data_IF_425140396943
#
_entry.id   IF_425140396943
#
_cell.length_a   1.000
_cell.length_b   1.000
_cell.length_c   1.000
_cell.angle_alpha   90.00
_cell.angle_beta   90.00
_cell.angle_gamma   90.00
#
_symmetry.space_group_name_H-M   'P 1'
#
loop_
_entity.id
_entity.type
_entity.pdbx_description
1 polymer ?
#
# COMPACT_ATOMS: atom_id res chain seq x y z
N UNK A 1 11.99 11.14 12.19
CA UNK A 1 10.82 10.65 12.83
C UNK A 1 11.34 9.29 14.30
N UNK A 2 11.45 8.29 13.27
CA UNK A 2 12.01 7.38 13.31
C UNK A 2 12.99 7.04 15.04
N UNK A 3 14.19 7.66 14.03
CA UNK A 3 15.45 7.51 14.83
C UNK A 3 15.52 9.25 16.24
N UNK A 4 14.89 9.94 16.01
CA UNK A 4 14.09 10.59 17.42
C UNK A 4 13.15 10.44 18.53
N UNK A 5 12.19 10.03 17.90
CA UNK A 5 10.69 8.96 18.79
C UNK A 5 10.66 8.05 19.05
N UNK A 6 12.03 7.54 18.58
CA UNK A 6 12.14 5.69 18.44
C UNK A 6 10.60 4.96 18.42
N UNK A 7 10.24 5.16 17.58
CA UNK A 7 8.74 4.96 16.82
C UNK A 7 8.93 3.39 16.47
N UNK A 8 7.69 2.51 17.17
CA UNK A 8 7.70 1.17 17.52
C UNK A 8 7.11 0.86 16.02
N UNK A 9 5.97 1.47 15.82
CA UNK A 9 5.36 0.89 14.07
C UNK A 9 4.93 2.10 13.85
N UNK A 10 4.94 1.73 12.03
CA UNK A 10 4.02 3.08 11.44
C UNK A 10 2.77 2.42 11.04
N UNK A 11 2.23 2.82 11.14
CA UNK A 11 0.74 2.72 10.53
C UNK A 11 -0.11 4.08 9.63
N UNK A 12 0.12 3.52 8.38
CA UNK A 12 0.06 4.93 7.10
C UNK A 12 -1.45 4.49 6.86
N UNK A 13 -2.07 5.73 6.90
CA UNK A 13 -3.24 5.79 5.90
C UNK A 13 -3.63 6.93 5.02
N UNK A 14 -4.49 6.95 3.83
CA UNK A 14 -4.69 7.50 3.33
C UNK A 14 -5.70 6.78 2.12
N UNK A 15 -5.86 7.40 1.13
CA UNK A 15 -6.58 6.97 -0.18
C UNK A 15 -6.27 6.36 -1.27
N UNK A 16 -6.28 5.25 -1.98
CA UNK A 16 -6.03 4.82 -3.51
C UNK A 16 -7.06 4.71 -4.58
N UNK A 17 -6.55 4.55 -5.92
CA UNK A 17 -7.42 4.40 -6.82
C UNK A 17 -7.55 2.68 -6.36
N UNK A 18 -8.72 1.89 -6.89
CA UNK A 18 -9.15 0.67 -6.95
C UNK A 18 -8.72 0.53 -8.36
N UNK A 19 -7.92 -0.91 -8.16
CA UNK A 19 -7.52 -1.99 -9.80
C UNK A 19 -7.92 -3.28 -9.94
N UNK A 20 -9.22 -3.38 -8.83
CA UNK A 20 -10.23 -4.49 -9.57
C UNK A 20 -11.37 -4.22 -9.82
N UNK A 21 -11.93 -5.25 -10.02
CA UNK A 21 -13.25 -5.49 -10.46
C UNK A 21 -14.36 -5.79 -9.18
N UNK A 22 -15.27 -4.98 -9.37
CA UNK A 22 -16.39 -5.20 -7.99
C UNK A 22 -15.72 -4.25 -6.87
N UNK A 23 -14.46 -3.45 -6.88
CA UNK A 23 -14.42 -2.69 -5.77
C UNK A 23 -15.12 -1.55 -6.03
N UNK A 24 -15.75 -0.87 -4.85
CA UNK A 24 -16.26 0.51 -4.98
C UNK A 24 -15.48 1.66 -3.98
N UNK A 25 -15.88 3.02 -4.60
CA UNK A 25 -15.57 3.82 -3.74
C UNK A 25 -15.88 4.12 -2.40
N UNK A 26 -14.85 4.10 -1.31
CA UNK A 26 -15.27 3.74 0.14
C UNK A 26 -14.80 2.48 0.45
N UNK A 27 -14.55 1.86 -0.93
CA UNK A 27 -13.99 0.65 0.03
C UNK A 27 -12.69 1.04 0.33
N UNK A 28 -12.56 -0.21 1.46
CA UNK A 28 -11.29 -0.15 2.28
C UNK A 28 -10.08 -1.24 1.68
N UNK A 29 -8.21 -1.50 1.51
CA UNK A 29 -7.56 -1.81 1.57
C UNK A 29 -6.54 -1.75 2.29
N UNK A 30 -6.66 -3.49 3.30
CA UNK A 30 -6.00 -3.42 4.20
C UNK A 30 -4.41 -4.03 3.00
N UNK A 31 -3.18 -2.75 2.96
CA UNK A 31 -2.40 -3.59 2.36
C UNK A 31 -1.54 -4.82 3.00
N UNK A 32 -1.55 -5.77 2.50
CA UNK A 32 -0.86 -6.96 3.02
C UNK A 32 0.83 -6.76 2.13
N UNK A 33 1.41 -6.23 1.26
CA UNK A 33 2.34 -5.95 0.73
C UNK A 33 2.38 -4.82 -0.20
N UNK A 34 3.39 -3.89 -0.36
CA UNK A 34 3.55 -3.13 -1.14
C UNK A 34 4.61 -2.56 -2.26
N UNK A 35 4.60 -2.11 -3.45
CA UNK A 35 5.42 -2.84 -5.03
C UNK A 35 5.25 -0.86 -4.64
N UNK A 36 6.91 -0.84 -5.38
CA UNK A 36 7.07 -0.02 -6.42
C UNK A 36 6.61 -0.23 -7.94
N UNK A 37 5.51 0.67 -8.57
CA UNK A 37 5.42 0.19 -10.17
C UNK A 37 6.53 0.37 -11.03
N UNK A 38 7.17 2.18 -10.46
CA UNK A 38 8.10 2.88 -11.32
C UNK A 38 9.25 2.14 -11.14
N UNK A 39 9.92 0.95 -10.45
CA UNK A 39 10.82 0.58 -10.05
C UNK A 39 11.07 -0.31 -11.29
N UNK A 40 11.90 0.37 -12.48
CA UNK A 40 12.14 -0.71 -13.38
C UNK A 40 13.60 -0.79 -13.68
N UNK A 41 13.96 -2.00 -13.07
CA UNK A 41 15.88 -2.49 -12.96
C UNK A 41 15.80 -3.79 -13.82
N UNK A 42 15.00 -4.28 -15.43
CA UNK A 42 14.75 -4.75 -16.02
C UNK A 42 16.47 -5.27 -17.02
N UNK A 43 16.35 -3.55 -17.55
CA UNK A 43 17.63 -3.71 -18.39
C UNK A 43 19.03 -3.57 -17.57
N UNK A 44 18.90 -3.64 -15.92
CA UNK A 44 20.49 -3.49 -15.71
C UNK A 44 20.39 -4.57 -15.16
N UNK A 45 21.99 -5.40 -15.36
CA UNK A 45 22.62 -6.71 -14.96
C UNK A 45 23.36 -6.28 -13.38
N UNK A 46 23.38 -7.77 -12.08
CA UNK A 46 24.15 -7.76 -11.55
C UNK A 46 25.53 -7.69 -11.68
N UNK A 47 26.66 -7.23 -11.43
CA UNK A 47 27.94 -7.10 -11.65
C UNK A 47 28.55 -9.10 -11.52
N UNK A 48 28.03 -9.26 -10.29
CA UNK A 48 28.10 -10.90 -10.03
C UNK A 48 27.73 -11.75 -10.48
N UNK A 49 26.00 -11.67 -10.90
CA UNK A 49 25.67 -12.55 -11.54
C UNK A 49 24.64 -11.96 -13.13
N UNK A 50 25.40 -11.54 -14.66
CA UNK A 50 24.67 -11.25 -15.55
C UNK A 50 23.60 -12.02 -16.04
N UNK A 51 23.25 -13.27 -15.52
CA UNK A 51 22.45 -14.03 -15.81
C UNK A 51 21.01 -13.90 -14.56
N UNK A 52 20.98 -12.91 -13.92
CA UNK A 52 19.98 -12.10 -13.40
C UNK A 52 18.96 -11.46 -13.92
N UNK A 53 17.75 -11.46 -13.83
CA UNK A 53 16.52 -10.75 -14.20
C UNK A 53 16.26 -10.15 -13.20
N UNK A 54 16.24 -8.94 -13.43
CA UNK A 54 15.40 -8.04 -12.28
C UNK A 54 13.96 -8.31 -13.16
N UNK A 55 13.09 -7.50 -12.17
CA UNK A 55 11.69 -7.95 -12.39
C UNK A 55 10.94 -6.26 -12.14
N UNK A 56 10.22 -6.24 -12.37
CA UNK A 56 9.68 -5.14 -12.25
C UNK A 56 8.75 -4.48 -10.88
N UNK A 57 9.60 -3.65 -10.46
CA UNK A 57 9.21 -3.12 -8.98
C UNK A 57 10.33 -3.50 -8.06
N UNK A 58 11.63 -4.33 -8.37
CA UNK A 58 12.74 -4.58 -7.34
C UNK A 58 13.75 -3.46 -7.45
N UNK A 59 14.18 -3.05 -6.13
CA UNK A 59 15.04 -2.33 -6.19
C UNK A 59 16.65 -2.94 -6.65
N UNK A 60 17.53 -2.45 -7.58
CA UNK A 60 18.77 -3.04 -7.71
C UNK A 60 20.05 -3.59 -6.33
N UNK A 61 20.29 -4.41 -6.59
CA UNK A 61 21.36 -4.73 -5.51
C UNK A 61 20.59 -4.87 -3.80
N UNK A 62 19.44 -4.50 -3.71
CA UNK A 62 19.18 -4.82 -2.55
C UNK A 62 18.09 -6.04 -2.07
N UNK A 63 17.57 -6.91 -3.41
CA UNK A 63 17.02 -7.64 -3.87
C UNK A 63 15.48 -7.29 -3.06
N UNK A 64 15.33 -6.52 -2.84
CA UNK A 64 13.92 -5.93 -2.15
C UNK A 64 13.01 -5.01 -3.44
N UNK A 65 11.67 -6.14 -3.08
CA UNK A 65 10.58 -5.85 -4.42
C UNK A 65 9.24 -5.81 -3.57
N UNK A 66 9.18 -6.62 -2.71
CA UNK A 66 7.31 -6.47 -2.15
C UNK A 66 7.68 -6.08 -0.81
N UNK A 67 7.20 -5.05 0.17
CA UNK A 67 7.17 -4.80 1.35
C UNK A 67 6.35 -5.30 1.88
N UNK A 68 5.90 -6.32 2.86
CA UNK A 68 5.46 -6.79 3.42
C UNK A 68 4.88 -6.40 4.59
N UNK A 69 3.38 -5.83 5.15
CA UNK A 69 2.96 -5.60 6.00
C UNK A 69 3.29 -6.64 7.09
N UNK A 70 3.30 -5.67 8.67
CA UNK A 70 3.69 -6.58 9.76
C UNK A 70 2.67 -7.22 10.14
N UNK A 71 2.87 -8.75 10.20
CA UNK A 71 1.34 -9.53 10.15
C UNK A 71 0.60 -9.18 11.73
N UNK A 72 1.50 -8.97 12.59
CA UNK A 72 0.81 -8.71 13.79
C UNK A 72 -0.47 -7.26 13.65
N UNK A 73 0.06 -6.65 13.22
CA UNK A 73 -0.62 -4.75 13.01
C UNK A 73 -1.49 -5.40 12.07
N UNK A 74 -1.47 -6.71 10.98
CA UNK A 74 -2.51 -7.15 9.75
C UNK A 74 -3.61 -7.65 10.45
N UNK A 75 -2.69 -8.44 11.40
CA UNK A 75 -4.25 -9.22 12.01
C UNK A 75 -5.26 -8.65 12.81
N UNK A 76 -4.70 -7.22 13.32
CA UNK A 76 -5.39 -6.41 14.53
C UNK A 76 -6.19 -5.28 13.75
N UNK A 77 -5.77 -5.28 12.23
CA UNK A 77 -6.47 -4.74 11.39
C UNK A 77 -8.35 -5.44 11.21
N UNK A 78 -7.67 -6.46 10.54
CA UNK A 78 -8.61 -7.56 10.28
C UNK A 78 -9.72 -8.12 11.50
N UNK A 79 -9.30 -7.80 12.79
CA UNK A 79 -10.83 -7.93 13.76
C UNK A 79 -11.67 -6.54 13.40
N UNK A 80 -11.29 -5.78 13.27
CA UNK A 80 -12.28 -4.87 12.70
C UNK A 80 -13.62 -4.90 12.00
N UNK A 81 -14.43 -4.66 12.43
CA UNK A 81 -15.93 -4.65 12.07
C UNK A 81 -15.61 -3.49 11.12
N UNK A 82 -15.69 -3.30 9.43
CA UNK A 82 -16.43 -2.28 9.15
C UNK A 82 -17.60 -1.48 9.45
N UNK A 83 -17.50 -0.11 8.71
CA UNK A 83 -18.58 0.61 8.70
C UNK A 83 -19.55 -0.06 7.90
N UNK A 84 -21.18 -0.17 8.21
CA UNK A 84 -21.75 -0.18 7.02
C UNK A 84 -21.99 0.10 5.75
N UNK A 85 -21.93 -1.17 4.79
CA UNK A 85 -21.83 -0.91 3.28
C UNK A 85 -20.66 -0.72 2.28
N UNK A 86 -19.53 -0.31 3.52
CA UNK A 86 -17.67 -0.39 3.40
C UNK A 86 -17.22 -2.60 3.41
N UNK A 87 -16.60 -2.31 1.73
CA UNK A 87 -16.01 -3.62 1.84
C UNK A 87 -14.64 -3.54 2.45
N UNK A 88 -13.86 -4.45 2.73
CA UNK A 88 -12.70 -4.69 3.33
C UNK A 88 -12.07 -5.76 2.85
N UNK A 89 -10.87 -5.19 1.74
CA UNK A 89 -9.83 -6.09 1.06
C UNK A 89 -8.68 -5.95 1.80
N UNK A 90 -7.82 -6.82 1.60
CA UNK A 90 -6.13 -7.40 2.07
C UNK A 90 -5.48 -7.86 0.33
N UNK A 91 -5.43 -7.03 0.10
CA UNK A 91 -4.27 -7.21 -0.89
C UNK A 91 -2.83 -5.99 -0.94
N UNK A 92 -2.43 -6.44 -2.37
CA UNK A 92 -1.18 -5.30 -2.50
C UNK A 92 -1.52 -4.30 -2.96
N UNK A 93 -1.00 -3.20 -2.58
CA UNK A 93 -0.67 -1.49 -2.73
C UNK A 93 0.25 -1.30 -4.24
N UNK A 94 0.16 -0.61 -5.39
CA UNK A 94 1.28 -0.45 -5.93
C UNK A 94 1.28 1.14 -5.82
N UNK A 95 2.61 1.50 -5.74
CA UNK A 95 3.11 3.23 -5.74
C UNK A 95 3.93 3.24 -6.39
N UNK A 96 3.22 4.88 -6.76
CA UNK A 96 4.32 5.17 -8.16
C UNK A 96 4.01 6.60 -7.95
N UNK A 97 4.66 7.59 -8.57
CA UNK A 97 4.59 9.02 -8.61
C UNK A 97 3.23 9.70 -10.07
N UNK A 98 2.88 9.11 -10.17
CA UNK A 98 1.71 8.86 -11.03
C UNK A 98 0.16 9.05 -11.07
N UNK A 99 -0.39 9.46 -10.98
CA UNK A 99 -1.93 9.80 -11.03
C UNK A 99 -2.70 8.79 -11.93
N UNK A 100 -3.21 7.54 -12.12
CA UNK A 100 -3.08 6.74 -12.32
C UNK A 100 -4.74 6.84 -12.94
N UNK A 101 -5.37 7.43 -13.56
CA UNK A 101 -6.31 7.37 -14.66
C UNK A 101 -7.03 6.02 -14.84
N UNK A 102 -8.32 6.39 -15.59
CA UNK A 102 -8.80 5.20 -15.74
C UNK A 102 -8.63 4.30 -17.26
N UNK A 103 -7.80 5.62 -18.10
CA UNK A 103 -7.22 4.93 -19.23
C UNK A 103 -5.77 3.94 -18.73
N UNK A 104 -5.09 4.69 -17.87
CA UNK A 104 -3.45 4.15 -17.96
C UNK A 104 -4.29 3.11 -16.75
N UNK A 105 -5.34 2.68 -15.72
CA UNK A 105 -5.54 1.55 -15.49
C UNK A 105 -5.83 0.13 -16.52
N UNK A 106 -7.03 0.11 -17.47
CA UNK A 106 -6.70 -0.65 -18.18
C UNK A 106 -5.82 -0.41 -19.22
N UNK A 107 -4.98 0.51 -19.27
CA UNK A 107 -3.74 0.44 -20.48
C UNK A 107 -2.69 -0.43 -20.43
N UNK A 108 -2.58 -0.64 -18.62
CA UNK A 108 -1.18 -0.88 -18.06
C UNK A 108 -1.33 -1.86 -17.74
N UNK A 109 -2.34 -3.35 -18.23
CA UNK A 109 -3.33 -4.19 -17.28
C UNK A 109 -1.63 -5.53 -17.64
N UNK A 110 -1.37 -5.53 -18.52
CA UNK A 110 -0.04 -6.60 -18.91
C UNK A 110 1.31 -5.96 -19.11
N UNK A 111 1.41 -4.98 -18.93
CA UNK A 111 2.82 -4.04 -18.94
C UNK A 111 3.16 -3.76 -17.61
N UNK A 112 2.16 -3.42 -16.43
CA UNK A 112 2.54 -3.26 -14.67
C UNK A 112 1.61 -3.94 -14.33
N UNK A 113 0.28 -4.37 -14.20
CA UNK A 113 -0.64 -5.00 -13.04
C UNK A 113 -0.31 -6.46 -13.14
N UNK A 114 -0.26 -6.92 -14.25
CA UNK A 114 0.05 -8.59 -14.47
C UNK A 114 1.71 -9.10 -13.73
N UNK A 115 2.62 -8.28 -14.17
CA UNK A 115 3.86 -8.59 -13.53
C UNK A 115 3.93 -8.24 -11.88
N UNK A 116 2.98 -6.96 -11.85
CA UNK A 116 3.04 -7.22 -10.14
C UNK A 116 1.96 -7.81 -9.54
N UNK A 117 1.34 -8.90 -10.34
CA UNK A 117 0.78 -9.72 -9.32
C UNK A 117 -0.79 -9.26 -9.44
N UNK A 118 -1.62 -8.59 -10.02
CA UNK A 118 -2.56 -7.47 -10.34
C UNK A 118 -2.77 -6.88 -8.74
N UNK A 119 -2.13 -5.73 -8.33
CA UNK A 119 -2.45 -5.04 -7.02
C UNK A 119 -3.99 -4.62 -7.32
N UNK A 120 -4.51 -4.57 -5.52
CA UNK A 120 -5.66 -4.33 -5.10
C UNK A 120 -6.09 -2.78 -5.02
N UNK A 121 -5.02 -2.16 -5.20
CA UNK A 121 -5.02 -0.31 -5.18
C UNK A 121 -3.98 0.39 -5.56
N UNK A 122 -3.64 1.20 -6.47
CA UNK A 122 -2.41 2.19 -6.60
C UNK A 122 -2.71 3.66 -5.94
N UNK A 123 -1.90 3.73 -5.25
CA UNK A 123 -1.42 5.56 -4.77
C UNK A 123 0.27 6.02 -5.18
N UNK A 124 0.61 7.05 -4.06
CA UNK A 124 1.42 7.55 -4.74
C UNK A 124 2.40 8.00 -3.53
N UNK A 125 2.27 7.21 -2.57
CA UNK A 125 3.44 7.83 -1.37
C UNK A 125 3.86 5.90 -0.26
N UNK A 126 3.34 5.43 -0.13
CA UNK A 126 3.65 3.99 0.15
C UNK A 126 4.81 3.56 0.33
N UNK A 127 5.27 3.16 -1.57
CA UNK A 127 6.12 2.72 -1.37
C UNK A 127 7.28 3.63 -0.52
N UNK A 128 7.66 4.85 -0.48
CA UNK A 128 9.02 5.27 0.05
C UNK A 128 8.87 5.02 1.71
N UNK A 129 7.46 4.93 2.09
CA UNK A 129 7.27 4.93 3.54
C UNK A 129 7.31 3.43 3.85
N UNK A 130 7.66 2.31 2.99
CA UNK A 130 7.35 0.94 3.43
C UNK A 130 9.12 0.70 3.24
N UNK A 131 9.56 1.36 2.14
CA UNK A 131 11.46 1.13 2.17
C UNK A 131 11.67 1.81 3.14
N UNK A 132 11.33 2.59 3.76
CA UNK A 132 12.19 2.93 5.05
C UNK A 132 11.79 2.57 6.17
N UNK A 133 10.60 1.78 6.29
CA UNK A 133 10.46 0.78 7.27
C UNK A 133 11.23 -0.18 7.20
N UNK A 134 11.43 -0.58 6.25
CA UNK A 134 11.70 -2.22 6.09
C UNK A 134 13.60 -1.99 6.02
N UNK A 135 14.22 -0.70 5.67
CA UNK A 135 15.51 0.18 6.17
C UNK A 135 15.62 0.05 7.73
N UNK A 136 15.17 0.26 8.33
CA UNK A 136 14.63 0.58 9.68
C UNK A 136 14.37 -0.60 10.82
N UNK A 137 13.97 -1.57 10.04
CA UNK A 137 13.17 -3.17 10.58
C UNK A 137 11.54 -2.11 11.49
N UNK A 138 11.17 -1.18 10.95
CA UNK A 138 10.03 -0.55 11.78
C UNK A 138 8.90 -1.36 11.15
N UNK A 139 7.71 -2.10 12.08
CA UNK A 139 6.70 -2.85 11.97
C UNK A 139 5.54 -1.48 11.00
N UNK A 140 5.14 -2.35 9.88
CA UNK A 140 4.68 -0.88 8.98
C UNK A 140 3.11 -2.19 8.64
N UNK A 141 2.45 -0.80 8.14
CA UNK A 141 0.84 -1.35 7.52
C UNK A 141 0.39 -0.32 6.96
N UNK A 142 -0.28 -0.65 6.08
CA UNK A 142 -0.85 0.18 5.28
C UNK A 142 -2.55 -0.05 5.25
N UNK A 143 -3.22 1.15 5.57
CA UNK A 143 -4.49 1.33 5.12
C UNK A 143 -5.21 2.55 4.29
N UNK A 144 -6.02 1.92 3.17
CA UNK A 144 -6.00 2.74 1.98
C UNK A 144 -7.58 2.52 2.33
N UNK A 145 -8.61 4.04 1.96
CA UNK A 145 -9.76 3.97 1.33
C UNK A 145 -9.62 4.30 -0.18
N UNK A 146 -10.74 3.79 -1.00
CA UNK A 146 -11.08 3.53 -2.15
C UNK A 146 -11.14 5.05 -2.52
N UNK A 147 -10.69 5.91 -3.75
CA UNK A 147 -11.28 7.12 -3.93
C UNK A 147 -11.67 7.04 -5.50
N UNK A 148 -11.45 6.29 -6.12
CA UNK A 148 -11.75 6.27 -7.16
C UNK A 148 -11.74 4.66 -7.70
N UNK A 149 -12.20 3.94 -8.90
CA UNK A 149 -12.32 2.70 -9.47
C UNK A 149 -12.11 2.33 -10.70
N UNK A 150 -12.07 1.67 -11.36
CA UNK A 150 -11.50 1.18 -12.88
C UNK A 150 -13.07 0.90 -13.41
N UNK A 151 -14.27 1.14 -12.96
CA UNK A 151 -15.30 1.41 -13.57
C UNK A 151 -16.10 2.58 -13.25
N UNK A 152 -15.79 3.40 -12.08
CA UNK A 152 -16.12 4.70 -12.04
C UNK A 152 -15.24 5.77 -12.13
N UNK A 153 -16.35 7.02 -12.05
CA UNK A 153 -15.36 8.20 -11.97
C UNK A 153 -15.02 8.90 -11.15
N UNK A 154 -14.42 9.78 -11.17
CA UNK A 154 -13.61 10.27 -9.94
C UNK A 154 -14.76 11.19 -9.02
N UNK A 155 -14.73 11.34 -7.90
CA UNK A 155 -15.45 11.88 -7.01
C UNK A 155 -15.50 13.13 -7.23
N UNK A 156 -16.73 13.46 -7.44
CA UNK A 156 -16.40 15.37 -8.14
C UNK A 156 -16.62 16.06 -6.34
N UNK A 157 -16.49 15.67 -5.12
CA UNK A 157 -16.61 16.30 -3.57
C UNK A 157 -15.29 15.65 -2.98
N UNK A 158 -14.05 15.56 -3.59
CA UNK A 158 -13.12 15.22 -2.94
C UNK A 158 -12.34 15.23 -1.44
N UNK A 159 -13.37 16.80 -1.34
CA UNK A 159 -13.08 17.03 0.44
C UNK A 159 -13.74 16.11 1.30
N UNK A 160 -15.59 16.35 0.78
CA UNK A 160 -16.02 15.78 1.72
C UNK A 160 -16.03 13.89 0.90
N UNK A 161 -15.25 13.55 0.41
CA UNK A 161 -14.67 12.22 0.40
C UNK A 161 -13.85 12.39 1.81
N UNK A 162 -12.45 12.40 1.12
CA UNK A 162 -11.85 12.78 2.46
C UNK A 162 -11.82 12.38 4.15
N UNK A 163 -12.92 13.52 3.98
CA UNK A 163 -13.17 13.43 5.51
C UNK A 163 -14.22 11.80 5.62
N UNK A 164 -14.76 11.18 4.69
CA UNK A 164 -15.37 10.10 5.26
C UNK A 164 -14.37 9.13 5.14
N UNK A 165 -13.60 9.13 4.14
CA UNK A 165 -12.61 8.30 4.25
C UNK A 165 -11.14 7.83 5.42
N UNK A 166 -11.16 9.32 6.47
CA UNK A 166 -11.00 9.49 7.21
C UNK A 166 -12.05 8.86 8.69
N UNK A 167 -13.71 8.52 8.33
CA UNK A 167 -14.03 8.83 9.40
C UNK A 167 -14.13 6.86 9.18
N UNK A 168 -14.18 6.40 8.05
CA UNK A 168 -14.09 5.10 8.01
C UNK A 168 -12.60 4.44 8.67
N UNK A 169 -11.70 4.89 7.73
CA UNK A 169 -10.23 4.30 8.46
C UNK A 169 -10.04 4.27 9.82
N UNK A 170 -10.50 5.52 10.82
CA UNK A 170 -10.03 5.87 11.93
C UNK A 170 -10.32 4.55 13.12
N UNK A 171 -11.66 3.71 12.95
CA UNK A 171 -11.82 2.77 13.77
C UNK A 171 -10.30 1.68 13.62
N UNK A 172 -9.78 1.34 12.34
CA UNK A 172 -8.96 0.77 12.17
C UNK A 172 -7.76 0.80 12.82
N UNK A 173 -7.10 2.31 12.98
CA UNK A 173 -5.95 2.75 12.74
C UNK A 173 -6.24 2.58 14.78
N UNK A 174 -7.39 3.03 15.55
CA UNK A 174 -7.55 2.96 16.84
C UNK A 174 -7.69 1.55 17.50
N UNK A 175 -8.14 0.59 16.86
CA UNK A 175 -8.20 -1.08 16.89
C UNK A 175 -6.49 -1.37 17.16
N UNK A 176 -6.22 -0.86 15.63
CA UNK A 176 -4.86 -1.29 15.86
C UNK A 176 -3.49 -1.03 17.06
N UNK A 177 -3.53 0.64 17.15
CA UNK A 177 -2.88 1.71 18.09
C UNK A 177 -2.83 1.12 19.36
N UNK A 178 -4.13 0.80 19.62
CA UNK A 178 -4.83 0.46 21.24
C UNK A 178 -4.25 -1.26 21.50
N UNK A 179 -4.06 -2.22 20.69
CA UNK A 179 -4.02 -3.52 20.72
C UNK A 179 -2.31 -3.89 19.95
N UNK A 180 -1.72 -3.10 19.65
CA UNK A 180 -0.58 -3.22 18.76
C UNK A 180 0.34 -3.74 19.93
N UNK A 181 0.93 -4.72 20.65
CA UNK A 181 2.27 -4.87 21.67
C UNK A 181 3.84 -4.85 20.69
N UNK A 182 3.85 -3.02 20.86
CA UNK A 182 4.72 -2.30 20.56
C UNK A 182 5.51 -2.66 21.78
N UNK A 183 7.13 -3.43 21.27
CA UNK A 183 7.99 -3.36 22.12
C UNK A 183 8.47 -2.00 22.10
N UNK A 184 8.70 -0.94 22.96
CA UNK A 184 10.21 -0.06 22.73
C UNK A 184 11.14 -0.57 22.16
N UNK A 185 12.14 0.38 21.18
CA UNK A 185 13.11 -0.24 20.97
C UNK A 185 14.13 0.25 21.70
N UNK A 186 14.60 -0.67 22.36
CA UNK A 186 15.92 -0.39 23.69
C UNK A 186 17.02 0.15 22.84
N UNK A 187 17.51 1.07 23.09
CA UNK A 187 18.74 1.54 22.39
C UNK A 187 20.11 0.78 22.09
#
# INVERSE_FOLDING_TARGET
MINHFRVGAIVFTGVAGGLKEGQRIGDIVLGKDVVNYEMDARQFKKPWDPTYEYQLGEIPLLDWRFFDADPGLLALALEVTPPSGVTVHSGRVASGSVFVGTEQKKGWASTVWEPLGWPDACEMENAGVATICRAYSVPYLSLRALSDVVEGDVNDDFNAFCQRAADSLFPFVLHVVKNCDVKSRDA
#
